data_IF_501130888794
#
_entry.id   IF_501130888794
#
_cell.length_a   1.000
_cell.length_b   1.000
_cell.length_c   1.000
_cell.angle_alpha   90.00
_cell.angle_beta   90.00
_cell.angle_gamma   90.00
#
_symmetry.space_group_name_H-M   'P 1'
#
loop_
_entity.id
_entity.type
_entity.pdbx_description
1 polymer ?
#
# COMPACT_ATOMS: atom_id res chain seq x y z
N UNK A 1 8.78 -25.51 -32.14
CA UNK A 1 8.82 -25.33 -30.98
C UNK A 1 8.33 -23.56 -30.64
N UNK A 2 7.45 -22.94 -29.62
CA UNK A 2 7.50 -21.34 -30.30
C UNK A 2 8.46 -21.29 -28.75
N UNK A 3 9.53 -20.52 -28.96
CA UNK A 3 10.23 -19.94 -27.85
C UNK A 3 9.18 -19.20 -27.15
N UNK A 4 8.69 -19.18 -25.37
CA UNK A 4 7.97 -18.86 -24.57
C UNK A 4 8.56 -17.53 -23.95
N UNK A 5 9.54 -17.04 -24.54
CA UNK A 5 10.36 -15.67 -24.69
C UNK A 5 10.30 -15.11 -25.95
N UNK A 6 10.40 -15.57 -26.91
CA UNK A 6 9.94 -15.21 -28.34
C UNK A 6 8.96 -14.48 -28.48
N UNK A 7 9.01 -12.82 -28.19
CA UNK A 7 8.08 -11.63 -27.95
C UNK A 7 7.21 -11.71 -29.74
N UNK A 8 6.38 -12.03 -29.76
CA UNK A 8 5.50 -12.15 -31.05
C UNK A 8 5.32 -10.39 -31.03
N UNK A 9 5.43 -9.19 -32.12
CA UNK A 9 5.29 -8.25 -31.76
C UNK A 9 3.65 -8.35 -32.95
N UNK A 10 3.08 -7.76 -33.14
CA UNK A 10 2.15 -7.36 -34.14
C UNK A 10 2.34 -6.16 -34.83
N UNK A 11 3.49 -5.36 -34.60
CA UNK A 11 3.72 -4.06 -35.28
C UNK A 11 5.36 -4.11 -35.06
N UNK A 12 6.49 -3.60 -35.99
CA UNK A 12 7.91 -3.51 -35.60
C UNK A 12 7.95 -2.58 -34.63
N UNK A 13 8.36 -2.88 -33.39
CA UNK A 13 8.40 -1.49 -32.81
C UNK A 13 9.84 -1.41 -32.14
N UNK A 14 9.70 0.17 -32.19
CA UNK A 14 11.66 1.07 -32.56
C UNK A 14 11.98 0.37 -30.97
N UNK A 15 13.15 0.12 -30.65
CA UNK A 15 13.67 -0.48 -29.63
C UNK A 15 14.30 0.84 -28.41
N UNK A 16 13.77 1.95 -28.86
CA UNK A 16 13.22 3.03 -28.20
C UNK A 16 12.61 3.01 -27.37
N UNK A 17 11.38 2.54 -27.42
CA UNK A 17 10.24 2.11 -27.02
C UNK A 17 10.77 0.87 -25.59
N UNK A 18 11.73 0.15 -25.37
CA UNK A 18 12.06 -0.47 -24.34
C UNK A 18 12.84 -0.01 -23.71
N UNK A 19 12.77 2.13 -23.52
CA UNK A 19 13.59 2.30 -22.75
C UNK A 19 13.93 2.29 -21.23
N UNK A 20 15.06 1.78 -20.75
CA UNK A 20 15.34 1.63 -19.11
C UNK A 20 14.54 2.64 -18.30
N UNK A 21 14.03 3.76 -18.76
CA UNK A 21 13.35 5.06 -18.24
C UNK A 21 12.40 4.53 -17.83
N UNK A 22 11.35 4.04 -18.67
CA UNK A 22 10.30 3.92 -18.14
C UNK A 22 9.73 2.51 -17.61
N UNK A 23 10.81 1.13 -17.86
CA UNK A 23 10.86 0.45 -16.58
C UNK A 23 10.67 0.98 -15.62
N UNK A 24 12.24 1.77 -15.10
CA UNK A 24 12.59 2.62 -14.09
C UNK A 24 11.05 3.10 -13.52
N UNK A 25 10.60 4.41 -13.85
CA UNK A 25 8.88 4.93 -13.70
C UNK A 25 8.01 3.85 -13.22
N UNK A 26 7.79 3.21 -13.96
CA UNK A 26 6.95 1.26 -13.50
C UNK A 26 6.93 1.12 -12.61
N UNK A 27 8.60 0.67 -12.00
CA UNK A 27 8.52 0.08 -11.25
C UNK A 27 8.69 0.95 -9.36
N UNK A 28 9.20 2.25 -9.81
CA UNK A 28 8.30 3.28 -8.87
C UNK A 28 7.22 3.61 -8.70
N UNK A 29 6.38 3.62 -9.84
CA UNK A 29 4.87 3.40 -9.59
C UNK A 29 4.56 2.28 -9.14
N UNK A 30 4.58 1.29 -9.45
CA UNK A 30 4.70 -0.39 -8.48
C UNK A 30 4.96 -0.30 -7.33
N UNK A 31 5.60 0.47 -6.56
CA UNK A 31 6.32 0.85 -5.25
C UNK A 31 5.23 1.38 -4.53
N UNK A 32 3.95 1.92 -5.03
CA UNK A 32 2.45 2.54 -4.51
C UNK A 32 1.71 1.58 -4.39
N UNK A 33 1.26 0.15 -5.44
CA UNK A 33 1.29 -0.94 -5.24
C UNK A 33 1.32 -1.87 -3.86
N UNK A 34 2.71 -2.00 -3.72
CA UNK A 34 3.19 -2.83 -2.80
C UNK A 34 2.95 -1.78 -1.68
N UNK A 35 2.62 -0.81 -1.34
CA UNK A 35 1.95 -0.01 -0.22
C UNK A 35 0.74 -0.33 -0.16
N UNK A 36 -0.13 -0.52 -0.89
CA UNK A 36 -1.33 -0.73 -0.85
C UNK A 36 -1.84 -2.41 -0.61
N UNK A 37 -0.70 -3.31 -1.08
CA UNK A 37 -0.72 -4.71 -1.23
C UNK A 37 -0.29 -4.75 0.23
N UNK A 38 0.42 -4.10 0.80
CA UNK A 38 1.22 -4.27 2.12
C UNK A 38 -0.16 -4.03 3.48
N UNK A 39 -0.36 -2.72 3.06
CA UNK A 39 -1.36 -2.39 4.14
C UNK A 39 -2.57 -3.14 4.42
N UNK A 40 -3.00 -3.55 3.57
CA UNK A 40 -4.29 -4.79 3.15
C UNK A 40 -4.12 -6.09 3.52
N UNK A 41 -2.91 -6.50 4.10
CA UNK A 41 -2.32 -8.20 4.25
C UNK A 41 -1.95 -7.52 5.92
N UNK A 42 -1.26 -6.71 6.04
CA UNK A 42 -0.54 -6.83 7.41
C UNK A 42 -1.37 -6.90 8.49
N UNK A 43 -2.40 -6.17 7.99
CA UNK A 43 -3.04 -5.45 9.22
C UNK A 43 -4.54 -6.61 10.06
N UNK A 44 -4.57 -7.93 9.21
CA UNK A 44 -5.48 -8.86 9.30
C UNK A 44 -4.94 -9.84 10.31
N UNK A 45 -3.56 -9.91 9.91
CA UNK A 45 -2.29 -10.93 10.72
C UNK A 45 -2.28 -10.05 11.88
N UNK A 46 -1.75 -8.39 12.05
CA UNK A 46 -1.29 -7.85 13.57
C UNK A 46 -2.53 -8.16 14.46
N UNK A 47 -3.77 -8.04 13.72
CA UNK A 47 -4.95 -7.96 14.94
C UNK A 47 -4.95 -9.77 15.65
N UNK A 48 -4.09 -10.68 14.64
CA UNK A 48 -4.39 -12.30 14.89
C UNK A 48 -3.50 -12.69 16.64
N UNK A 49 -2.08 -11.82 16.51
CA UNK A 49 -1.22 -11.80 17.43
C UNK A 49 -1.57 -11.59 18.96
N UNK A 50 -0.94 -12.45 19.48
CA UNK A 50 -0.97 -12.19 21.20
C UNK A 50 -1.04 -10.54 21.80
N UNK A 51 -0.04 -10.01 21.47
CA UNK A 51 0.57 -9.05 22.13
C UNK A 51 -0.70 -8.19 21.69
N UNK A 52 -1.05 -7.84 20.24
CA UNK A 52 -2.08 -6.62 19.91
C UNK A 52 -3.42 -7.19 20.98
N UNK A 53 -3.64 -8.12 20.80
CA UNK A 53 -5.21 -8.88 21.72
C UNK A 53 -4.71 -8.42 22.98
N UNK A 54 -3.48 -8.92 24.10
CA UNK A 54 -3.47 -8.16 25.47
C UNK A 54 -3.45 -6.80 25.92
N UNK A 55 -2.68 -6.33 24.84
CA UNK A 55 -2.59 -4.90 24.95
C UNK A 55 -3.91 -4.31 24.64
N UNK A 56 -4.68 -4.14 23.74
CA UNK A 56 -5.57 -3.59 23.31
C UNK A 56 -7.15 -4.56 24.08
N UNK A 57 -6.58 -5.29 25.06
CA UNK A 57 -7.86 -5.80 26.02
C UNK A 57 -8.72 -6.65 25.08
N UNK A 58 -8.70 -7.16 23.95
CA UNK A 58 -9.27 -7.76 23.08
C UNK A 58 -9.05 -9.44 23.71
N UNK A 59 -8.09 -9.88 24.59
CA UNK A 59 -7.88 -11.20 25.21
C UNK A 59 -9.55 -12.15 25.26
N UNK A 60 -10.37 -11.03 26.61
CA UNK A 60 -10.89 -11.41 26.74
C UNK A 60 -12.51 -11.33 26.68
N UNK A 61 -12.43 -10.54 25.01
CA UNK A 61 -13.79 -10.35 24.82
C UNK A 61 -14.15 -11.76 23.83
N UNK A 62 -15.59 -11.30 23.84
CA UNK A 62 -16.39 -12.49 23.05
C UNK A 62 -15.69 -12.68 21.79
N UNK A 63 -15.88 -13.65 20.52
CA UNK A 63 -15.82 -13.55 19.53
C UNK A 63 -16.84 -12.86 18.49
N UNK A 64 -17.93 -12.61 19.07
CA UNK A 64 -18.54 -11.84 18.57
C UNK A 64 -18.02 -9.86 18.31
N UNK A 65 -17.99 -9.93 19.88
CA UNK A 65 -16.95 -8.62 19.72
C UNK A 65 -15.77 -8.59 19.43
N UNK A 66 -14.98 -9.05 19.18
CA UNK A 66 -13.82 -9.53 18.47
C UNK A 66 -13.57 -9.12 16.97
N UNK A 67 -14.78 -9.92 16.48
CA UNK A 67 -15.08 -9.78 14.76
C UNK A 67 -15.13 -8.30 14.79
N UNK A 68 -16.34 -7.34 15.72
CA UNK A 68 -17.11 -6.72 15.88
C UNK A 68 -15.90 -5.43 15.30
N UNK A 69 -15.18 -5.45 16.01
CA UNK A 69 -13.56 -4.29 16.78
C UNK A 69 -13.48 -4.79 15.22
N UNK A 70 -12.57 -6.04 14.93
CA UNK A 70 -11.67 -6.11 13.80
C UNK A 70 -12.08 -5.57 12.41
N UNK A 71 -13.37 -6.05 12.21
CA UNK A 71 -14.33 -5.51 11.23
C UNK A 71 -14.64 -4.06 10.92
N UNK A 72 -14.41 -3.25 12.13
CA UNK A 72 -14.07 -1.38 12.09
C UNK A 72 -13.19 -1.07 11.69
N UNK A 73 -11.90 -1.93 11.95
CA UNK A 73 -10.35 -1.73 11.77
C UNK A 73 -10.04 -1.96 10.18
N UNK A 74 -10.93 -2.96 10.06
CA UNK A 74 -10.68 -3.07 8.37
C UNK A 74 -11.80 -1.89 7.78
N UNK A 75 -13.03 -1.60 7.97
CA UNK A 75 -13.71 -0.83 7.55
C UNK A 75 -13.55 0.99 7.37
N UNK A 76 -13.19 1.09 8.54
CA UNK A 76 -12.45 2.56 8.65
C UNK A 76 -11.23 2.74 7.59
N UNK A 77 -10.65 2.11 7.45
CA UNK A 77 -9.52 2.16 6.28
C UNK A 77 -10.19 2.08 4.88
N UNK A 78 -11.26 1.35 4.51
CA UNK A 78 -11.98 1.29 3.14
C UNK A 78 -12.74 2.43 3.41
N UNK A 79 -13.56 2.91 4.20
CA UNK A 79 -14.05 4.18 4.18
C UNK A 79 -13.25 5.42 3.36
N UNK A 80 -12.08 5.15 4.33
CA UNK A 80 -10.39 6.60 3.95
C UNK A 80 -10.67 6.03 2.50
N UNK A 81 -10.09 4.73 1.96
CA UNK A 81 -10.34 4.84 0.45
C UNK A 81 -11.16 5.09 -0.28
N UNK A 82 -12.75 5.05 0.51
CA UNK A 82 -13.92 5.46 -1.02
C UNK A 82 -13.52 7.03 -0.97
N UNK A 83 -13.21 7.27 -0.11
CA UNK A 83 -13.03 9.31 0.13
C UNK A 83 -12.27 9.38 -0.35
N UNK A 84 -11.22 9.02 -0.50
CA UNK A 84 -9.74 9.22 -1.17
C UNK A 84 -9.56 8.99 -2.69
N UNK A 85 -10.72 7.78 -3.04
CA UNK A 85 -10.75 7.30 -4.36
C UNK A 85 -11.31 9.13 -5.49
N UNK A 86 -12.01 8.76 -4.49
CA UNK A 86 -12.84 10.43 -4.91
C UNK A 86 -12.27 11.76 -4.88
N UNK A 87 -11.58 11.82 -4.55
CA UNK A 87 -10.69 13.24 -3.95
C UNK A 87 -9.29 12.98 -5.25
N UNK A 88 -9.00 11.79 -5.38
CA UNK A 88 -7.82 11.20 -6.14
C UNK A 88 -7.94 11.84 -7.78
N UNK A 89 -9.26 11.79 -8.01
CA UNK A 89 -9.17 12.51 -9.68
C UNK A 89 -9.26 13.81 -9.91
N UNK A 90 -9.93 14.81 -9.08
CA UNK A 90 -9.64 15.92 -9.03
C UNK A 90 -8.21 16.73 -8.87
N UNK A 91 -7.73 15.80 -7.23
CA UNK A 91 -6.40 16.00 -7.36
C UNK A 91 -5.24 16.28 -8.50
N UNK A 92 -5.53 14.77 -9.39
CA UNK A 92 -5.01 14.16 -10.43
C UNK A 92 -4.88 14.92 -11.82
N UNK A 93 -6.37 15.90 -11.62
CA UNK A 93 -6.57 17.05 -13.33
C UNK A 93 -6.21 18.58 -12.44
N UNK A 94 -6.22 18.35 -11.41
CA UNK A 94 -5.93 20.27 -10.92
C UNK A 94 -4.45 20.45 -10.69
N UNK A 95 -4.27 19.76 -10.34
CA UNK A 95 -2.45 19.58 -9.26
C UNK A 95 -1.43 18.64 -10.36
N UNK A 96 -1.96 18.16 -11.47
CA UNK A 96 -1.49 16.93 -11.99
C UNK A 96 -1.20 16.05 -11.56
N UNK A 97 -0.64 14.82 -12.08
CA UNK A 97 -0.76 13.27 -12.01
C UNK A 97 0.74 13.43 -10.41
N UNK A 98 1.69 13.93 -11.27
CA UNK A 98 2.99 13.80 -10.09
C UNK A 98 2.65 14.17 -8.50
N UNK A 99 1.98 15.66 -8.37
CA UNK A 99 1.86 16.09 -7.53
C UNK A 99 0.89 15.22 -6.48
N UNK A 100 -0.64 14.99 -7.26
CA UNK A 100 -1.18 13.85 -6.94
C UNK A 100 -0.81 12.70 -5.77
N UNK A 101 0.01 12.09 -6.45
CA UNK A 101 0.46 10.79 -6.31
C UNK A 101 1.74 11.56 -5.08
N UNK A 102 2.43 12.76 -4.53
CA UNK A 102 3.15 12.47 -4.00
C UNK A 102 2.18 13.11 -2.34
N UNK A 103 1.29 14.06 -2.57
CA UNK A 103 0.08 14.01 -1.62
C UNK A 103 0.27 12.76 -0.63
N UNK A 104 -0.53 12.25 -2.03
CA UNK A 104 -1.29 10.87 -1.50
C UNK A 104 -0.06 9.85 -0.55
N UNK A 105 1.39 9.71 -0.79
CA UNK A 105 2.07 9.38 -0.15
C UNK A 105 2.09 9.94 1.38
N UNK A 106 2.24 11.26 0.68
CA UNK A 106 2.72 11.94 2.32
C UNK A 106 1.13 11.60 3.32
N UNK A 107 -0.01 11.97 2.60
CA UNK A 107 -1.14 11.60 3.88
C UNK A 107 -0.94 9.95 3.96
N UNK A 108 -0.48 8.72 3.23
CA UNK A 108 -0.57 7.93 3.68
C UNK A 108 0.81 7.49 4.87
N UNK A 109 1.87 8.16 4.81
CA UNK A 109 2.84 8.14 5.47
C UNK A 109 2.30 9.06 7.16
N UNK A 110 1.31 9.64 7.30
CA UNK A 110 0.81 10.65 8.09
C UNK A 110 0.08 9.71 9.20
N UNK A 111 -0.46 8.98 8.15
CA UNK A 111 -1.83 8.28 8.67
C UNK A 111 -0.80 7.07 9.34
N UNK A 112 0.00 6.19 8.51
CA UNK A 112 0.35 5.01 9.29
C UNK A 112 1.81 5.59 10.68
N UNK A 113 1.96 7.11 10.52
CA UNK A 113 2.74 7.83 12.11
C UNK A 113 1.76 7.72 12.88
N UNK A 114 0.78 8.04 12.85
CA UNK A 114 -0.68 7.93 13.52
C UNK A 114 -1.18 6.85 13.96
N UNK A 115 -1.05 6.03 13.75
CA UNK A 115 -1.25 4.40 14.16
C UNK A 115 0.17 3.82 14.77
N UNK A 116 1.39 4.44 15.25
CA UNK A 116 2.35 4.40 15.53
C UNK A 116 2.13 4.54 16.84
N UNK A 117 1.81 5.88 17.30
CA UNK A 117 0.87 6.26 18.48
C UNK A 117 0.37 5.43 19.26
N UNK A 118 -0.33 4.80 18.81
CA UNK A 118 -1.32 3.73 19.35
C UNK A 118 -0.48 2.86 20.65
N UNK A 119 -1.08 3.24 22.00
CA UNK A 119 -0.95 2.12 23.03
C UNK A 119 -1.80 1.86 24.28
N UNK A 120 -1.18 0.97 24.93
CA UNK A 120 -3.02 0.60 25.83
C UNK A 120 -3.20 1.53 26.35
N UNK A 121 -2.51 2.37 26.76
CA UNK A 121 -3.29 3.89 27.49
C UNK A 121 -3.82 4.34 26.72
N UNK A 122 -3.86 4.66 24.97
CA UNK A 122 -3.80 5.56 24.20
C UNK A 122 -5.45 4.77 23.80
N UNK A 123 -5.26 3.36 23.68
CA UNK A 123 -6.22 2.53 23.19
C UNK A 123 -6.63 2.49 21.73
N UNK A 124 -7.43 1.88 20.85
CA UNK A 124 -7.88 1.79 19.26
C UNK A 124 -7.68 2.89 18.52
N UNK A 125 -8.30 4.07 19.37
CA UNK A 125 -8.04 5.34 18.59
C UNK A 125 -7.15 6.25 17.29
N UNK A 126 -5.97 5.91 17.84
CA UNK A 126 -4.76 6.01 16.77
C UNK A 126 -4.68 5.28 15.65
N UNK A 127 -5.44 4.30 15.97
CA UNK A 127 -5.27 3.11 14.83
C UNK A 127 -6.74 3.58 13.82
N UNK A 128 -8.25 3.54 14.80
CA UNK A 128 -8.71 3.97 13.94
C UNK A 128 -8.54 5.41 13.00
N UNK A 129 -7.83 6.49 13.44
CA UNK A 129 -7.69 7.98 12.58
C UNK A 129 -6.69 6.98 12.08
N UNK A 130 -5.94 7.08 12.18
CA UNK A 130 -4.74 6.76 11.14
C UNK A 130 -5.25 5.69 9.81
N UNK A 131 -5.76 4.61 10.52
CA UNK A 131 -6.36 4.20 9.03
C UNK A 131 -7.04 4.48 8.12
N UNK A 132 -7.90 5.64 8.56
CA UNK A 132 -9.22 6.69 7.50
C UNK A 132 -8.00 7.41 7.03
N UNK A 133 -7.01 8.23 7.78
CA UNK A 133 -6.10 8.90 6.68
C UNK A 133 -5.30 8.25 6.00
N UNK A 134 -4.68 7.05 6.31
CA UNK A 134 -4.03 6.07 5.35
C UNK A 134 -5.03 5.75 4.20
N UNK A 135 -5.73 5.64 4.77
CA UNK A 135 -6.74 4.92 3.35
C UNK A 135 -7.11 6.03 2.55
N UNK A 136 -7.24 7.41 2.74
CA UNK A 136 -7.63 8.61 2.00
C UNK A 136 -6.03 8.72 0.70
N UNK A 137 -4.90 8.67 1.10
CA UNK A 137 -3.92 8.66 0.74
C UNK A 137 -3.89 7.34 -0.21
N UNK A 138 -3.97 5.91 0.05
CA UNK A 138 -4.12 5.05 -0.58
C UNK A 138 -5.29 5.17 -1.72
N UNK A 139 -6.72 5.38 -1.47
CA UNK A 139 -7.40 5.49 -2.22
C UNK A 139 -7.15 6.56 -3.71
N UNK A 140 -6.26 7.60 -3.27
CA UNK A 140 -6.41 8.50 -3.96
C UNK A 140 -5.14 7.81 -4.96
N UNK A 141 -4.16 7.19 -4.43
CA UNK A 141 -2.96 6.45 -5.32
C UNK A 141 -3.27 5.07 -6.16
N UNK A 142 -4.57 4.69 -5.74
CA UNK A 142 -4.60 3.58 -6.66
C UNK A 142 -5.49 3.88 -7.44
N UNK A 143 -6.02 4.88 -7.78
CA UNK A 143 -6.66 5.17 -9.02
C UNK A 143 -5.86 6.37 -9.90
N UNK A 144 -4.85 7.17 -8.86
CA UNK A 144 -3.59 8.02 -9.93
C UNK A 144 -2.23 7.10 -10.52
N UNK A 145 -2.13 6.33 -9.76
CA UNK A 145 -0.85 5.04 -10.21
C UNK A 145 -0.91 5.07 -11.67
N UNK A 146 -2.14 3.73 -11.88
CA UNK A 146 -2.28 2.98 -13.10
C UNK A 146 -2.79 3.88 -14.32
N UNK A 147 -3.61 5.26 -13.98
CA UNK A 147 -3.70 6.45 -15.30
C UNK A 147 -2.20 6.89 -15.33
N UNK A 148 -1.29 7.24 -14.66
CA UNK A 148 -0.17 7.71 -14.64
C UNK A 148 1.04 6.70 -15.13
N UNK A 149 0.60 5.94 -15.34
CA UNK A 149 1.35 4.47 -15.78
C UNK A 149 0.96 4.30 -16.84
N UNK A 150 -0.61 4.49 -17.32
CA UNK A 150 -0.95 4.53 -18.64
C UNK A 150 -0.59 5.57 -19.82
N UNK A 151 -0.28 7.03 -18.89
CA UNK A 151 -0.40 7.96 -19.90
C UNK A 151 1.07 7.70 -20.16
N UNK A 152 2.06 7.72 -19.26
CA UNK A 152 3.76 7.32 -20.11
C UNK A 152 3.92 6.11 -21.16
N UNK A 153 3.17 5.72 -20.63
CA UNK A 153 3.37 3.90 -21.32
C UNK A 153 3.17 3.85 -22.76
N UNK A 154 4.39 4.12 -23.69
CA UNK A 154 4.03 3.08 -25.05
C UNK A 154 2.95 2.07 -25.40
N UNK A 155 1.92 2.17 -26.49
CA UNK A 155 1.08 1.40 -26.44
C UNK A 155 1.55 -0.22 -26.62
N UNK A 156 2.52 -0.24 -27.20
CA UNK A 156 3.68 -1.57 -27.58
C UNK A 156 3.81 -2.28 -25.51
N UNK A 157 4.26 -1.83 -24.65
CA UNK A 157 3.98 -2.08 -23.51
C UNK A 157 3.31 -1.75 -22.43
N UNK A 158 2.39 -1.45 -22.59
CA UNK A 158 1.53 -0.72 -21.68
C UNK A 158 1.10 -1.67 -20.61
N UNK A 159 0.43 -2.70 -21.18
CA UNK A 159 -0.54 -3.68 -20.92
C UNK A 159 0.80 -4.40 -19.82
N UNK A 160 2.10 -4.65 -20.01
CA UNK A 160 3.00 -5.20 -19.25
C UNK A 160 3.40 -4.51 -18.07
N UNK A 161 3.38 -2.88 -18.11
CA UNK A 161 3.66 -1.60 -17.18
C UNK A 161 2.53 -1.61 -16.18
N UNK A 162 0.90 -1.73 -16.60
CA UNK A 162 -0.37 -2.30 -15.88
C UNK A 162 -0.06 -3.43 -15.13
N UNK A 163 0.51 -4.28 -16.14
CA UNK A 163 0.40 -5.88 -15.22
C UNK A 163 1.90 -5.79 -14.16
N UNK A 164 2.87 -4.94 -14.32
CA UNK A 164 3.76 -4.84 -12.93
C UNK A 164 3.03 -3.92 -11.52
N UNK A 165 2.36 -3.19 -12.31
CA UNK A 165 1.59 -2.70 -10.55
C UNK A 165 0.56 -3.92 -9.96
N UNK A 166 0.22 -4.58 -10.58
CA UNK A 166 -0.48 -5.86 -10.19
C UNK A 166 0.17 -6.72 -9.19
N UNK A 167 1.56 -7.32 -9.91
CA UNK A 167 2.18 -7.96 -9.40
C UNK A 167 2.82 -7.08 -8.41
N UNK A 168 2.79 -5.84 -8.29
CA UNK A 168 3.44 -5.33 -7.23
C UNK A 168 2.28 -5.12 -5.60
N UNK A 169 1.38 -5.01 -6.14
CA UNK A 169 0.46 -5.39 -5.06
C UNK A 169 0.30 -6.79 -4.54
N UNK A 170 0.45 -8.26 -5.47
CA UNK A 170 0.62 -9.37 -4.90
C UNK A 170 1.47 -9.43 -3.60
N UNK A 171 2.88 -8.88 -4.49
CA UNK A 171 4.44 -9.44 -3.45
C UNK A 171 4.31 -8.07 -2.76
N UNK A 172 3.11 -7.05 -2.13
CA UNK A 172 3.70 -6.57 -0.98
C UNK A 172 2.56 -6.88 0.30
N UNK A 173 1.35 -7.61 -0.42
CA UNK A 173 0.45 -8.22 0.39
C UNK A 173 1.41 -9.84 1.12
N UNK A 174 2.02 -10.62 0.14
CA UNK A 174 2.72 -11.62 0.27
C UNK A 174 4.09 -11.21 1.67
N UNK A 175 4.65 -10.66 1.69
CA UNK A 175 5.29 -9.57 2.43
C UNK A 175 5.18 -9.34 3.39
N UNK A 176 3.54 -8.51 3.20
CA UNK A 176 3.14 -8.46 4.95
C UNK A 176 3.03 -9.56 5.18
N UNK A 177 2.03 -10.83 4.93
CA UNK A 177 1.81 -12.21 5.69
C UNK A 177 2.92 -12.31 6.34
N UNK A 178 4.27 -12.38 5.35
CA UNK A 178 5.34 -13.32 5.77
C UNK A 178 6.43 -12.50 6.92
N UNK A 179 6.10 -10.90 6.81
CA UNK A 179 6.53 -10.39 8.17
C UNK A 179 5.89 -10.78 9.24
N UNK A 180 4.29 -10.68 9.35
CA UNK A 180 3.68 -10.55 10.51
C UNK A 180 4.56 -12.36 11.37
N UNK A 181 3.95 -13.24 9.87
CA UNK A 181 4.65 -14.55 10.26
C UNK A 181 5.86 -14.89 11.09
N UNK A 182 7.20 -14.33 10.80
CA UNK A 182 8.38 -13.92 11.41
C UNK A 182 8.12 -13.54 12.55
N UNK A 183 7.11 -12.60 13.05
CA UNK A 183 7.45 -11.66 14.25
C UNK A 183 6.43 -12.60 14.78
N UNK A 184 5.33 -13.35 14.46
CA UNK A 184 4.91 -14.26 16.02
C UNK A 184 5.61 -15.27 15.80
N UNK A 185 6.30 -15.78 15.14
CA UNK A 185 7.49 -17.27 15.60
C UNK A 185 8.44 -16.26 16.34
N UNK A 186 9.43 -15.04 15.67
CA UNK A 186 10.70 -14.70 16.18
C UNK A 186 10.51 -14.18 17.70
N UNK A 187 9.25 -12.97 18.03
CA UNK A 187 9.58 -12.36 18.86
C UNK A 187 8.74 -12.31 19.96
N UNK A 188 8.81 -12.38 21.13
CA UNK A 188 7.65 -12.79 22.70
C UNK A 188 6.75 -11.72 22.56
N UNK A 189 5.58 -12.29 22.60
CA UNK A 189 4.37 -11.34 23.02
C UNK A 189 4.40 -9.48 23.76
N UNK A 190 4.69 -9.02 23.06
CA UNK A 190 5.43 -7.79 24.07
C UNK A 190 5.09 -6.37 22.87
N UNK A 191 5.04 -5.45 23.68
CA UNK A 191 4.44 -4.29 22.84
C UNK A 191 5.18 -4.22 21.16
N UNK A 192 6.12 -4.63 21.42
CA UNK A 192 6.73 -4.67 19.75
C UNK A 192 6.65 -5.33 18.95
N UNK A 193 5.98 -6.60 19.25
CA UNK A 193 5.60 -7.71 18.62
C UNK A 193 4.55 -7.33 17.42
N UNK A 194 3.00 -6.77 18.19
CA UNK A 194 2.47 -5.82 17.07
C UNK A 194 2.54 -4.55 16.40
N UNK A 195 3.58 -4.02 17.17
CA UNK A 195 4.18 -2.27 16.35
C UNK A 195 4.78 -2.49 15.17
N UNK A 196 6.11 -3.61 15.38
CA UNK A 196 7.05 -3.43 13.86
C UNK A 196 6.26 -3.84 12.64
N UNK A 197 5.07 -4.73 12.40
CA UNK A 197 4.28 -4.73 11.43
C UNK A 197 3.59 -3.36 10.80
N UNK A 198 3.34 -2.58 12.09
CA UNK A 198 2.62 -1.18 11.69
C UNK A 198 3.73 -0.15 11.18
N UNK A 199 5.45 -0.45 11.41
CA UNK A 199 6.02 0.45 11.57
C UNK A 199 6.92 0.06 10.49
N UNK A 200 6.56 -1.44 9.62
CA UNK A 200 7.35 -1.56 8.36
C UNK A 200 6.45 -0.65 7.17
N UNK A 201 5.52 -0.86 7.46
CA UNK A 201 4.61 -0.15 6.31
C UNK A 201 4.96 1.51 6.17
N UNK A 202 5.37 1.80 6.81
CA UNK A 202 6.31 2.89 6.75
C UNK A 202 7.82 3.54 5.35
N UNK A 203 8.48 1.85 5.29
CA UNK A 203 8.82 1.53 3.79
C UNK A 203 8.91 1.49 3.06
N UNK A 204 7.82 1.26 2.72
CA UNK A 204 7.21 1.40 1.15
C UNK A 204 6.83 2.77 1.10
N UNK A 205 6.45 3.28 2.14
CA UNK A 205 5.19 3.98 1.99
C UNK A 205 6.71 5.78 1.70
N UNK A 206 7.71 5.86 3.20
CA UNK A 206 8.55 6.70 2.60
C UNK A 206 9.48 6.75 1.01
N UNK A 207 9.22 5.01 0.66
CA UNK A 207 10.14 4.59 -0.59
C UNK A 207 9.45 5.62 -1.86
N UNK A 208 7.98 5.85 -1.49
CA UNK A 208 7.23 5.95 -2.43
C UNK A 208 7.14 7.59 -2.75
N UNK A 209 7.08 7.88 -1.47
CA UNK A 209 6.95 9.85 -1.28
C UNK A 209 8.75 10.23 -1.69
N UNK A 210 9.56 9.24 -1.51
CA UNK A 210 10.93 9.62 -2.04
C UNK A 210 11.41 9.85 -3.47
N UNK A 211 10.65 8.68 -3.95
CA UNK A 211 10.46 7.93 -5.55
C UNK A 211 10.07 8.73 -6.78
N UNK A 212 8.35 9.20 -6.08
CA UNK A 212 8.10 9.90 -7.23
C UNK A 212 8.79 11.68 -7.28
N UNK A 213 9.93 12.27 -6.31
CA UNK A 213 10.29 13.63 -6.80
C UNK A 213 11.67 13.25 -7.95
N UNK A 214 11.93 12.61 -7.49
CA UNK A 214 13.36 11.60 -8.53
C UNK A 214 13.18 10.85 -9.65
N UNK A 215 11.88 10.32 -10.08
CA UNK A 215 11.68 9.48 -11.08
C UNK A 215 10.57 10.12 -12.00
N UNK A 216 9.44 10.56 -11.49
CA UNK A 216 8.27 10.90 -12.55
C UNK A 216 8.93 12.68 -12.65
N UNK A 217 9.70 12.96 -14.27
CA UNK A 217 9.73 13.93 -13.96
C UNK A 217 9.35 14.44 -15.98
#
# INVERSE_FOLDING_TARGET
>A
MVNLFERIEDRPTPKAVYNWRVYACAIVAATAAIMIGYDSAFIGTSMALASFKNEFGLAHKTSKQFAAISANIVSTYQGGCFFGSLLGYPLGQILGRRLGLFISALVFVLGAGVMLAADGARGLGPIYGGRIVAGLGIGAASNLTPLYISEIAPPAIRGQLVGMYELGWQIGGLVGFWINYGVSENIPSSHKQWLIPFAVQLIPGALFAIGIPFFVR
#
